data_IF_236646908507
#
_entry.id   IF_236646908507
#
_cell.length_a   1.000
_cell.length_b   1.000
_cell.length_c   1.000
_cell.angle_alpha   90.00
_cell.angle_beta   90.00
_cell.angle_gamma   90.00
#
_symmetry.space_group_name_H-M   'P 1'
#
loop_
_entity.id
_entity.type
_entity.pdbx_description
1 polymer ?
#
# COMPACT_ATOMS: atom_id res chain seq x y z
N UNK A 1 -1.68 -32.32 -28.44
CA UNK A 1 -0.83 -32.14 -27.26
C UNK A 1 -0.54 -31.00 -27.15
N UNK A 2 -0.44 -29.90 -25.74
CA UNK A 2 -0.52 -28.43 -26.07
C UNK A 2 0.97 -28.57 -26.09
N UNK A 3 1.38 -27.73 -26.78
CA UNK A 3 3.17 -27.67 -27.15
C UNK A 3 3.58 -26.87 -26.18
N UNK A 4 4.80 -27.46 -25.29
CA UNK A 4 5.34 -27.13 -24.15
C UNK A 4 5.66 -25.39 -23.97
N UNK A 5 5.67 -24.34 -25.15
CA UNK A 5 5.32 -23.03 -25.63
C UNK A 5 4.39 -22.68 -24.82
N UNK A 6 3.12 -22.96 -25.41
CA UNK A 6 1.78 -22.88 -24.08
C UNK A 6 1.36 -22.80 -23.46
N UNK A 7 2.35 -23.68 -22.68
CA UNK A 7 2.04 -23.78 -21.19
C UNK A 7 3.39 -22.94 -20.76
N UNK A 8 4.51 -22.58 -20.88
CA UNK A 8 5.19 -21.60 -20.24
C UNK A 8 4.67 -19.97 -20.70
N UNK A 9 3.94 -20.09 -22.03
CA UNK A 9 2.95 -18.44 -22.22
C UNK A 9 2.14 -18.33 -21.01
N UNK A 10 1.42 -19.91 -20.35
CA UNK A 10 0.10 -19.44 -19.33
C UNK A 10 0.77 -19.35 -18.47
N UNK A 11 2.08 -20.42 -17.53
CA UNK A 11 2.83 -19.86 -16.63
C UNK A 11 3.09 -18.75 -16.73
N UNK A 12 3.53 -18.24 -17.59
CA UNK A 12 4.10 -16.57 -16.95
C UNK A 12 2.91 -15.45 -17.61
N UNK A 13 1.56 -16.01 -17.17
CA UNK A 13 0.83 -15.03 -17.36
C UNK A 13 0.04 -15.25 -15.93
N UNK A 14 0.14 -16.29 -15.78
CA UNK A 14 -0.75 -16.69 -14.19
C UNK A 14 0.82 -15.83 -13.07
N UNK A 15 1.99 -16.19 -13.62
CA UNK A 15 2.69 -15.43 -12.64
C UNK A 15 2.51 -14.00 -12.52
N UNK A 16 2.31 -13.30 -13.59
CA UNK A 16 1.96 -11.68 -13.87
C UNK A 16 0.91 -11.48 -13.16
N UNK A 17 -0.30 -12.12 -12.80
CA UNK A 17 -1.19 -11.85 -12.67
C UNK A 17 -1.18 -11.54 -10.66
N UNK A 18 -0.62 -12.93 -10.10
CA UNK A 18 -0.36 -13.08 -9.28
C UNK A 18 0.64 -11.97 -8.33
N UNK A 19 1.71 -11.25 -9.55
CA UNK A 19 2.44 -10.32 -9.01
C UNK A 19 1.69 -8.59 -8.72
N UNK A 20 1.03 -8.63 -9.84
CA UNK A 20 -0.73 -7.71 -9.84
C UNK A 20 -1.31 -7.10 -8.51
N UNK A 21 -1.76 -8.73 -8.39
CA UNK A 21 -3.20 -8.92 -6.93
C UNK A 21 -2.38 -8.88 -5.76
N UNK A 22 -0.83 -9.03 -5.60
CA UNK A 22 -0.27 -9.10 -4.18
C UNK A 22 -0.40 -7.46 -3.61
N UNK A 23 -0.26 -6.26 -4.52
CA UNK A 23 -0.19 -5.13 -4.01
C UNK A 23 -1.33 -4.78 -3.02
N UNK A 24 -2.42 -5.28 -3.09
CA UNK A 24 -3.69 -4.92 -2.54
C UNK A 24 -3.44 -4.89 -0.86
N UNK A 25 -3.01 -5.88 -0.68
CA UNK A 25 -3.03 -6.37 0.58
C UNK A 25 -1.76 -5.88 1.70
N UNK A 26 -0.98 -5.25 1.15
CA UNK A 26 -0.03 -4.23 1.90
C UNK A 26 -0.03 -2.69 2.16
N UNK A 27 -0.92 -2.28 3.17
CA UNK A 27 -0.71 -1.04 3.05
C UNK A 27 0.65 -0.63 2.98
N UNK A 28 -0.09 0.87 2.34
CA UNK A 28 1.25 1.67 2.00
C UNK A 28 2.21 2.19 3.59
N UNK A 29 3.04 2.57 4.05
CA UNK A 29 3.64 3.16 5.27
C UNK A 29 2.34 4.13 5.82
N UNK A 30 2.69 5.31 4.78
CA UNK A 30 1.89 6.46 5.10
C UNK A 30 -0.15 5.72 4.92
N UNK A 31 -0.02 4.81 4.70
CA UNK A 31 -1.89 4.82 4.94
C UNK A 31 -2.05 3.99 6.33
N UNK A 32 -0.67 3.26 6.45
CA UNK A 32 -0.56 2.53 8.30
C UNK A 32 -0.25 3.69 9.25
N UNK A 33 0.53 5.16 9.00
CA UNK A 33 0.65 5.87 9.18
C UNK A 33 -0.55 6.50 10.15
N UNK A 34 -1.12 7.04 8.93
CA UNK A 34 -2.78 7.54 8.51
C UNK A 34 -4.11 6.89 9.43
N UNK A 35 -4.01 5.74 9.57
CA UNK A 35 -4.62 4.70 10.55
C UNK A 35 -4.54 4.72 12.04
N UNK A 36 -3.09 5.06 12.37
CA UNK A 36 -2.81 4.61 13.68
C UNK A 36 -2.38 6.39 14.00
N UNK A 37 -3.33 7.68 13.26
CA UNK A 37 -3.24 8.78 13.74
C UNK A 37 -2.30 9.69 13.91
N UNK A 38 -1.09 9.67 13.24
CA UNK A 38 0.06 10.33 13.18
C UNK A 38 0.15 11.07 12.59
N UNK A 39 -0.19 11.32 11.44
CA UNK A 39 -0.65 13.28 10.91
C UNK A 39 -1.80 13.59 11.33
N UNK A 40 -2.01 13.88 12.26
CA UNK A 40 -3.39 14.44 13.10
C UNK A 40 -2.34 15.80 13.24
N UNK A 41 -3.04 17.41 13.34
CA UNK A 41 -2.33 18.51 13.76
C UNK A 41 -2.86 18.86 15.12
N UNK A 42 -1.52 18.54 15.56
CA UNK A 42 -1.31 18.28 16.97
C UNK A 42 -1.69 20.08 16.95
N UNK A 43 -2.50 20.44 18.38
CA UNK A 43 -2.42 21.62 18.97
C UNK A 43 -1.69 21.79 19.95
N UNK A 44 -1.07 23.23 20.67
CA UNK A 44 -0.12 22.80 21.48
C UNK A 44 -0.73 24.66 22.10
N UNK A 45 -1.14 24.65 23.70
CA UNK A 45 -0.86 26.36 24.20
C UNK A 45 0.53 27.01 24.18
N UNK A 46 0.34 28.48 23.28
CA UNK A 46 1.66 29.24 23.72
C UNK A 46 1.13 30.40 24.36
N UNK A 47 1.45 30.92 24.80
CA UNK A 47 1.42 32.40 25.07
C UNK A 47 -0.34 32.46 25.44
N UNK A 48 -1.13 31.31 25.96
CA UNK A 48 -2.10 31.40 26.21
C UNK A 48 -3.29 31.26 25.03
N UNK A 49 -3.13 31.28 23.59
CA UNK A 49 -3.52 31.25 22.47
C UNK A 49 -3.29 29.61 22.29
N UNK A 50 -4.27 28.62 22.27
CA UNK A 50 -3.76 27.47 21.01
C UNK A 50 -3.73 27.50 19.45
N UNK A 51 -2.30 27.12 19.26
CA UNK A 51 -1.71 27.53 18.27
C UNK A 51 -1.28 25.64 17.64
N UNK A 52 -1.85 25.30 16.57
CA UNK A 52 -1.10 24.57 15.53
C UNK A 52 0.48 24.34 15.78
N UNK A 53 0.81 23.14 15.96
CA UNK A 53 2.35 22.78 16.34
C UNK A 53 2.49 22.83 14.73
#
# INVERSE_FOLDING_TARGET
>A
MKALRDQLREWEKQTKQTKKKKTKENFSTREIEDLMGMHRPCYERRRGALRQK
#
